data_IF_630337230094
#
_entry.id   IF_630337230094
#
_cell.length_a   1.000
_cell.length_b   1.000
_cell.length_c   1.000
_cell.angle_alpha   90.00
_cell.angle_beta   90.00
_cell.angle_gamma   90.00
#
_symmetry.space_group_name_H-M   'P 1'
#
loop_
_entity.id
_entity.type
_entity.pdbx_description
1 polymer ?
#
# COMPACT_ATOMS: atom_id res chain seq x y z
N UNK A 1 -9.88 18.72 6.57
CA UNK A 1 -9.59 18.52 8.22
C UNK A 1 -10.75 17.41 8.70
N UNK A 2 -10.19 16.96 10.19
CA UNK A 2 -11.21 15.91 10.91
C UNK A 2 -11.60 16.72 11.64
N UNK A 3 -12.98 16.40 12.12
CA UNK A 3 -13.63 17.11 12.91
C UNK A 3 -14.96 15.60 13.76
N UNK A 4 -15.47 16.12 14.84
CA UNK A 4 -16.21 15.03 15.37
C UNK A 4 -17.77 15.73 15.46
N UNK A 5 -18.63 15.14 14.42
CA UNK A 5 -20.47 15.09 15.41
C UNK A 5 -20.89 15.35 16.44
N UNK A 6 -22.20 16.23 17.03
CA UNK A 6 -22.95 16.23 17.69
C UNK A 6 -22.96 14.88 18.58
N UNK A 7 -23.24 13.49 17.58
CA UNK A 7 -23.16 12.52 18.09
C UNK A 7 -22.07 11.51 18.31
N UNK A 8 -20.93 12.39 18.40
CA UNK A 8 -19.15 11.35 18.61
C UNK A 8 -19.08 10.79 17.09
N UNK A 9 -19.65 11.03 16.15
CA UNK A 9 -19.09 9.98 14.80
C UNK A 9 -17.91 11.39 14.14
N UNK A 10 -16.82 10.58 13.85
CA UNK A 10 -16.09 11.70 13.34
C UNK A 10 -16.30 11.56 11.61
N UNK A 11 -16.42 12.91 11.30
CA UNK A 11 -16.28 13.18 9.75
C UNK A 11 -14.95 13.68 9.00
N UNK A 12 -14.64 14.28 8.09
CA UNK A 12 -13.83 14.52 7.08
C UNK A 12 -14.49 15.63 6.12
N UNK A 13 -13.82 17.01 6.81
CA UNK A 13 -14.00 17.93 5.61
C UNK A 13 -12.99 18.43 4.66
N UNK A 14 -13.62 18.60 3.59
CA UNK A 14 -12.93 19.44 2.84
C UNK A 14 -13.49 20.98 2.69
N UNK A 15 -12.33 22.10 2.66
CA UNK A 15 -13.07 23.45 2.66
C UNK A 15 -12.63 24.00 1.63
N UNK A 16 -13.55 24.86 1.09
CA UNK A 16 -12.60 25.97 0.26
C UNK A 16 -13.01 26.92 1.03
N UNK A 17 -12.37 28.25 0.41
CA UNK A 17 -12.54 29.64 1.37
C UNK A 17 -11.92 30.60 0.28
N UNK A 18 -12.85 31.70 -0.26
CA UNK A 18 -12.88 32.69 -1.30
C UNK A 18 -12.97 34.22 -0.92
N UNK A 19 -12.26 34.78 -1.08
CA UNK A 19 -13.00 36.24 -0.79
C UNK A 19 -14.25 37.11 -1.45
N UNK A 20 -14.50 38.04 -1.07
CA UNK A 20 -15.87 38.36 -2.09
C UNK A 20 -15.15 39.98 -2.11
N UNK A 21 -14.61 40.56 -3.47
CA UNK A 21 -14.07 41.51 -3.55
C UNK A 21 -15.10 43.04 -3.61
N UNK A 22 -14.61 44.02 -3.35
CA UNK A 22 -15.38 45.01 -4.06
C UNK A 22 -14.52 45.72 -5.21
N UNK A 23 -15.41 46.82 -5.67
CA UNK A 23 -14.56 47.22 -6.79
C UNK A 23 -13.17 47.89 -6.88
N UNK A 24 -12.53 48.15 -5.00
CA UNK A 24 -11.15 48.43 -5.43
C UNK A 24 -10.22 47.30 -4.17
N UNK A 25 -11.17 46.48 -4.56
CA UNK A 25 -10.28 45.08 -4.37
C UNK A 25 -10.13 44.66 -2.59
N UNK A 26 -10.81 45.25 -1.79
CA UNK A 26 -11.07 45.54 -0.71
C UNK A 26 -11.51 44.12 -0.78
N UNK A 27 -11.48 42.88 0.15
CA UNK A 27 -12.36 42.01 1.44
C UNK A 27 -13.45 42.40 1.73
N UNK A 28 -14.65 42.10 1.49
CA UNK A 28 -16.11 42.67 1.74
C UNK A 28 -16.79 41.78 2.50
N UNK A 29 -16.75 40.13 2.06
CA UNK A 29 -17.13 39.07 2.77
C UNK A 29 -15.98 37.86 2.35
N UNK A 30 -16.28 37.11 3.00
CA UNK A 30 -15.22 35.93 2.49
C UNK A 30 -16.55 34.29 2.17
N UNK A 31 -16.42 33.78 1.38
CA UNK A 31 -17.72 32.40 1.21
C UNK A 31 -16.77 31.15 1.37
N UNK A 32 -17.30 30.13 2.30
CA UNK A 32 -17.16 28.76 2.30
C UNK A 32 -17.70 28.14 1.56
N UNK A 33 -17.50 27.38 1.17
CA UNK A 33 -17.52 25.89 0.87
C UNK A 33 -17.44 24.93 1.00
N UNK A 34 -17.39 23.81 2.69
CA UNK A 34 -17.66 22.41 2.79
C UNK A 34 -18.02 21.27 2.25
N UNK A 35 -17.17 20.40 2.03
CA UNK A 35 -17.60 19.19 1.60
C UNK A 35 -17.62 18.33 2.29
N UNK A 36 -18.48 17.38 3.06
CA UNK A 36 -18.48 16.18 3.79
C UNK A 36 -17.68 15.28 2.91
N UNK A 37 -15.91 14.66 2.93
CA UNK A 37 -15.67 13.95 2.46
C UNK A 37 -15.03 12.33 3.04
N UNK A 38 -16.27 11.88 4.18
CA UNK A 38 -15.33 11.06 4.91
C UNK A 38 -15.82 9.65 4.07
N UNK A 39 -16.52 9.45 3.52
CA UNK A 39 -16.95 8.17 2.64
C UNK A 39 -15.33 8.18 1.62
N UNK A 40 -15.08 9.05 1.03
CA UNK A 40 -13.85 9.45 0.27
C UNK A 40 -12.33 8.61 0.66
N UNK A 41 -12.20 9.45 2.07
CA UNK A 41 -10.81 9.28 3.02
C UNK A 41 -11.36 7.64 3.28
N UNK A 42 -12.80 6.85 3.78
CA UNK A 42 -12.57 6.10 4.23
C UNK A 42 -12.46 4.99 3.08
N UNK A 43 -13.21 4.97 1.93
CA UNK A 43 -12.88 4.19 0.98
C UNK A 43 -10.86 4.20 0.08
N UNK A 44 -10.28 5.64 0.55
CA UNK A 44 -9.08 5.92 -0.05
C UNK A 44 -7.90 4.68 1.04
N UNK A 45 -8.21 4.67 2.50
CA UNK A 45 -7.89 4.08 3.34
C UNK A 45 -7.46 2.84 3.41
N UNK A 46 -8.87 1.97 3.24
CA UNK A 46 -9.17 0.85 2.45
C UNK A 46 -8.64 0.31 0.87
N UNK A 47 -8.38 1.09 -0.15
CA UNK A 47 -7.52 0.68 -1.20
C UNK A 47 -6.13 0.73 -0.11
N UNK A 48 -5.84 1.93 0.17
CA UNK A 48 -4.23 1.64 0.72
C UNK A 48 -3.56 0.67 1.12
N UNK A 49 -5.10 -0.15 2.62
CA UNK A 49 -4.67 -1.07 3.04
C UNK A 49 -4.56 -2.87 2.27
N UNK A 50 -5.19 -2.42 1.15
CA UNK A 50 -5.78 -3.30 0.29
C UNK A 50 -4.37 -3.61 -0.31
N UNK A 51 -3.88 -2.43 -1.12
CA UNK A 51 -2.24 -2.28 -1.74
C UNK A 51 -1.40 -2.64 -0.78
N UNK A 52 -1.11 -2.56 0.30
CA UNK A 52 0.01 -2.98 1.10
C UNK A 52 0.12 -4.16 1.31
N UNK A 53 -0.99 -4.86 1.18
CA UNK A 53 -0.91 -6.36 1.76
C UNK A 53 -0.89 -7.56 0.37
N UNK A 54 -1.35 -6.43 -0.65
CA UNK A 54 -0.83 -7.17 -2.25
C UNK A 54 1.01 -6.72 -2.48
N UNK A 55 1.71 -6.15 -1.76
CA UNK A 55 2.50 -5.36 -1.89
C UNK A 55 3.63 -6.56 -0.64
N UNK A 56 3.09 -6.79 0.32
CA UNK A 56 3.51 -8.06 1.03
C UNK A 56 3.64 -8.99 0.73
N UNK A 57 2.49 -9.69 -0.23
CA UNK A 57 2.18 -10.84 -0.90
C UNK A 57 3.44 -11.06 -1.89
N UNK A 58 3.43 -9.78 -2.86
CA UNK A 58 4.28 -10.13 -4.01
C UNK A 58 5.48 -9.97 -3.41
N UNK A 59 6.62 -9.14 -2.52
CA UNK A 59 7.48 -9.12 -1.42
C UNK A 59 7.70 -10.94 -1.14
N UNK A 60 6.61 -11.70 -0.59
CA UNK A 60 6.92 -12.71 -0.01
C UNK A 60 7.20 -14.22 -1.54
N UNK A 61 6.22 -13.44 -2.41
CA UNK A 61 6.08 -14.56 -3.56
C UNK A 61 7.70 -14.29 -4.65
N UNK A 62 8.20 -13.11 -4.72
CA UNK A 62 9.91 -12.93 -5.10
C UNK A 62 10.59 -14.13 -3.97
N UNK A 63 10.89 -13.68 -2.61
CA UNK A 63 11.48 -14.36 -1.65
C UNK A 63 11.31 -15.82 -1.60
N UNK A 64 10.03 -16.54 -2.24
CA UNK A 64 9.52 -17.94 -2.01
C UNK A 64 10.68 -18.07 -3.51
N UNK A 65 10.47 -17.31 -4.40
CA UNK A 65 11.04 -18.10 -5.78
C UNK A 65 12.35 -18.06 -6.28
N UNK A 66 12.80 -16.89 -5.22
CA UNK A 66 14.38 -16.63 -4.86
C UNK A 66 15.32 -18.37 -4.30
N UNK A 67 14.52 -18.57 -3.01
CA UNK A 67 14.84 -19.72 -2.39
C UNK A 67 14.54 -20.84 -3.28
N UNK A 68 13.23 -21.17 -3.54
CA UNK A 68 13.16 -22.69 -4.57
C UNK A 68 14.33 -22.69 -5.82
N UNK A 69 14.68 -21.83 -6.46
CA UNK A 69 15.59 -22.00 -7.55
C UNK A 69 16.80 -22.43 -6.69
N UNK A 70 17.29 -21.80 -5.56
CA UNK A 70 18.53 -21.85 -5.05
C UNK A 70 17.96 -23.28 -4.78
N UNK A 71 17.34 -23.66 -3.62
CA UNK A 71 17.24 -25.30 -3.25
C UNK A 71 17.61 -26.03 -4.65
N UNK A 72 16.78 -25.60 -5.47
CA UNK A 72 16.45 -26.69 -6.91
C UNK A 72 18.50 -26.68 -7.49
N UNK A 73 19.01 -25.43 -7.38
CA UNK A 73 20.38 -25.38 -7.87
C UNK A 73 21.34 -26.32 -6.89
N UNK A 74 20.98 -26.35 -5.52
CA UNK A 74 21.56 -27.22 -4.68
C UNK A 74 21.99 -28.81 -4.74
N UNK A 75 20.18 -28.90 -5.10
CA UNK A 75 19.94 -30.33 -5.39
C UNK A 75 20.49 -31.40 -6.29
N UNK A 76 20.56 -30.35 -7.90
CA UNK A 76 21.43 -30.34 -9.01
C UNK A 76 22.86 -30.98 -8.08
N UNK A 77 23.74 -30.02 -7.82
CA UNK A 77 25.04 -30.32 -6.95
C UNK A 77 25.09 -31.28 -6.62
N UNK A 78 24.03 -31.77 -5.76
CA UNK A 78 24.22 -32.33 -4.54
C UNK A 78 24.16 -34.14 -5.66
N UNK A 79 23.28 -34.44 -6.53
CA UNK A 79 23.76 -35.38 -7.65
C UNK A 79 24.68 -35.62 -7.93
N UNK A 80 25.22 -34.23 -8.60
CA UNK A 80 26.03 -34.08 -9.58
C UNK A 80 27.69 -34.67 -8.81
N UNK A 81 27.77 -34.50 -7.63
CA UNK A 81 28.89 -34.85 -6.50
C UNK A 81 28.64 -36.17 -5.78
N UNK A 82 27.62 -36.29 -5.54
CA UNK A 82 27.57 -37.55 -4.91
C UNK A 82 26.66 -38.60 -6.01
N UNK A 83 27.09 -39.18 -6.96
CA UNK A 83 26.76 -40.45 -7.85
C UNK A 83 26.07 -41.75 -6.76
N UNK A 84 25.18 -42.67 -7.34
CA UNK A 84 24.57 -43.16 -6.54
C UNK A 84 25.87 -44.83 -5.96
N UNK A 85 25.98 -45.12 -5.07
CA UNK A 85 27.30 -46.16 -4.68
C UNK A 85 27.50 -47.28 -5.16
N UNK A 86 27.12 -47.08 -6.20
CA UNK A 86 27.36 -48.10 -7.78
C UNK A 86 28.33 -47.53 -8.43
N UNK A 87 28.39 -46.25 -8.19
CA UNK A 87 29.73 -45.92 -9.30
C UNK A 87 31.17 -45.31 -8.21
N UNK A 88 31.01 -45.42 -7.00
CA UNK A 88 32.27 -45.34 -6.29
C UNK A 88 32.56 -46.90 -5.51
N UNK A 89 32.71 -47.86 -6.40
CA UNK A 89 33.29 -49.12 -6.35
C UNK A 89 34.10 -49.20 -7.91
N UNK A 90 35.65 -48.20 -8.02
CA UNK A 90 36.73 -48.34 -8.86
C UNK A 90 37.78 -47.74 -8.65
N UNK A 91 38.35 -49.23 -7.30
CA UNK A 91 39.75 -49.74 -7.40
C UNK A 91 39.65 -51.18 -6.30
#
# INVERSE_FOLDING_TARGET
MKNVRKDGSEYWLQSVIAPILDMNNNIIEMIMMETDITELEKTKHELLSSYNKLQESTDALVVKERISKEFELASKIQEDFMPAPEEMQIE
#
